data_IF_552029006613
#
_entry.id   IF_552029006613
#
_cell.length_a   1.000
_cell.length_b   1.000
_cell.length_c   1.000
_cell.angle_alpha   90.00
_cell.angle_beta   90.00
_cell.angle_gamma   90.00
#
_symmetry.space_group_name_H-M   'P 1'
#
loop_
_entity.id
_entity.type
_entity.pdbx_description
1 polymer ?
#
# COMPACT_ATOMS: atom_id res chain seq x y z
N UNK A 1 24.65 8.88 44.75
CA UNK A 1 23.35 8.99 44.48
C UNK A 1 22.41 9.72 45.29
N UNK A 2 22.46 10.33 46.74
CA UNK A 2 21.58 11.10 47.11
C UNK A 2 21.30 12.15 46.49
N UNK A 3 22.67 13.12 46.15
CA UNK A 3 23.02 14.65 45.68
C UNK A 3 22.14 14.81 44.40
N UNK A 4 21.82 13.54 43.59
CA UNK A 4 21.20 13.69 41.87
C UNK A 4 19.58 13.64 42.22
N UNK A 5 19.28 12.26 43.91
CA UNK A 5 17.80 12.61 43.82
C UNK A 5 17.26 13.87 44.35
N UNK A 6 18.21 14.28 45.21
CA UNK A 6 17.38 15.46 45.71
C UNK A 6 17.40 16.34 44.71
N UNK A 7 18.01 16.80 43.53
CA UNK A 7 18.56 17.54 42.40
C UNK A 7 17.35 17.12 41.77
N UNK A 8 16.85 16.70 41.45
CA UNK A 8 16.07 15.65 40.75
C UNK A 8 14.08 16.27 41.31
N UNK A 9 14.46 16.31 42.41
CA UNK A 9 13.03 16.30 43.63
C UNK A 9 12.56 18.13 43.77
N UNK A 10 14.21 18.72 43.48
CA UNK A 10 14.08 20.64 43.74
C UNK A 10 13.68 21.04 42.41
N UNK A 11 14.18 20.20 41.46
CA UNK A 11 13.88 21.06 40.05
C UNK A 11 13.16 20.12 39.72
N UNK A 12 11.88 19.27 40.12
CA UNK A 12 11.14 18.45 39.75
C UNK A 12 9.74 19.49 38.54
N UNK A 13 9.61 20.79 39.10
CA UNK A 13 8.82 21.75 38.41
C UNK A 13 9.16 21.64 36.94
N UNK A 14 10.44 22.20 36.93
CA UNK A 14 11.34 22.64 36.13
C UNK A 14 11.43 21.35 34.82
N UNK A 15 11.84 20.43 35.07
CA UNK A 15 11.77 19.30 34.56
C UNK A 15 10.42 18.96 34.04
N UNK A 16 9.37 18.94 34.60
CA UNK A 16 8.00 19.03 33.58
C UNK A 16 7.64 19.65 33.03
N UNK A 17 7.81 20.79 33.19
CA UNK A 17 7.51 22.16 32.15
C UNK A 17 8.70 21.80 31.10
N UNK A 18 9.98 21.42 31.14
CA UNK A 18 10.39 21.29 29.93
C UNK A 18 10.13 19.57 29.05
N UNK A 19 9.79 19.04 29.93
CA UNK A 19 9.04 17.95 28.96
C UNK A 19 7.76 17.94 28.65
N UNK A 20 6.99 18.74 29.25
CA UNK A 20 5.62 19.51 28.32
C UNK A 20 6.26 20.07 26.88
N UNK A 21 6.91 21.15 27.12
CA UNK A 21 7.36 22.08 25.89
C UNK A 21 8.07 20.85 24.76
N UNK A 22 8.81 20.38 25.36
CA UNK A 22 9.00 18.84 24.49
C UNK A 22 8.16 18.23 23.47
N UNK A 23 6.96 18.35 24.04
CA UNK A 23 5.67 17.71 23.65
C UNK A 23 5.58 17.96 21.92
N UNK A 24 5.48 19.39 21.83
CA UNK A 24 5.27 20.39 21.13
C UNK A 24 5.95 19.93 19.79
N UNK A 25 7.07 20.01 19.61
CA UNK A 25 8.09 19.66 18.64
C UNK A 25 7.93 18.60 18.21
N UNK A 26 8.04 17.54 19.06
CA UNK A 26 7.93 16.00 19.16
C UNK A 26 6.69 15.78 18.65
N UNK A 27 5.30 16.22 18.75
CA UNK A 27 3.90 16.38 17.60
C UNK A 27 4.12 16.22 16.71
N UNK A 28 4.93 17.52 16.81
CA UNK A 28 5.12 17.92 14.55
C UNK A 28 5.75 17.28 14.17
N UNK A 29 7.13 17.13 14.78
CA UNK A 29 7.87 15.76 14.01
C UNK A 29 7.04 14.59 13.76
N UNK A 30 6.39 13.82 14.30
CA UNK A 30 5.45 13.25 14.23
C UNK A 30 5.08 13.08 13.23
N UNK A 31 3.88 14.26 13.15
CA UNK A 31 3.19 14.39 12.08
C UNK A 31 4.02 14.40 10.74
N UNK A 32 4.95 15.47 10.39
CA UNK A 32 5.86 15.41 9.14
C UNK A 32 7.17 14.24 9.11
N UNK A 33 6.82 13.65 9.68
CA UNK A 33 7.66 12.20 9.41
C UNK A 33 6.87 11.21 8.33
N UNK A 34 7.18 10.87 7.31
CA UNK A 34 6.66 9.79 6.51
C UNK A 34 7.65 8.48 6.35
N UNK A 35 6.82 7.61 6.47
CA UNK A 35 7.17 5.99 6.82
C UNK A 35 7.68 5.91 5.41
N UNK A 36 9.24 5.20 5.14
CA UNK A 36 8.93 4.87 3.71
C UNK A 36 8.90 3.32 4.15
N UNK A 37 7.18 2.60 3.04
CA UNK A 37 7.75 1.37 3.25
C UNK A 37 7.79 0.60 1.76
N UNK A 38 8.50 1.76 1.34
CA UNK A 38 9.57 0.88 -0.20
C UNK A 38 10.82 -0.03 0.25
N UNK A 39 10.34 -1.22 0.76
CA UNK A 39 11.46 -2.25 0.92
C UNK A 39 12.66 -2.47 0.14
N UNK A 40 12.06 -1.94 -1.38
CA UNK A 40 13.52 -1.86 -2.04
C UNK A 40 14.62 -0.82 -1.83
N UNK A 41 13.86 0.24 -1.22
CA UNK A 41 15.14 1.46 -0.71
C UNK A 41 16.16 1.00 -0.03
N UNK A 42 16.02 -0.18 1.01
CA UNK A 42 16.98 -0.54 1.62
C UNK A 42 17.86 -1.47 1.16
N UNK A 43 17.68 -2.00 -0.61
CA UNK A 43 18.77 -2.70 -0.79
C UNK A 43 19.48 -2.47 -1.41
N UNK A 44 21.02 -2.82 -1.43
CA UNK A 44 21.89 -2.36 -2.39
C UNK A 44 21.48 -2.31 -3.48
N UNK A 45 21.48 -1.28 -4.59
CA UNK A 45 21.44 -1.46 -6.01
C UNK A 45 22.10 -1.43 -6.89
N UNK A 46 23.28 -2.32 -6.62
CA UNK A 46 24.37 -3.44 -7.10
C UNK A 46 23.53 -4.68 -7.60
N UNK A 47 22.69 -5.01 -6.69
CA UNK A 47 21.74 -6.08 -6.70
C UNK A 47 21.32 -6.50 -8.57
N UNK A 48 21.83 -7.65 -8.50
CA UNK A 48 20.73 -8.35 -9.52
C UNK A 48 19.36 -7.93 -9.98
N UNK A 49 18.83 -8.31 -8.51
CA UNK A 49 17.48 -7.76 -8.63
C UNK A 49 16.76 -6.39 -9.01
N UNK A 50 17.80 -5.45 -8.17
CA UNK A 50 17.46 -4.03 -8.58
C UNK A 50 18.12 -3.82 -9.66
N UNK A 51 18.93 -4.00 -10.25
CA UNK A 51 18.88 -3.95 -11.93
C UNK A 51 18.19 -4.23 -12.89
N UNK A 52 17.55 -5.31 -12.48
CA UNK A 52 16.89 -5.82 -13.14
C UNK A 52 14.90 -5.15 -12.90
N UNK A 53 14.91 -4.49 -11.72
CA UNK A 53 13.59 -3.69 -11.03
C UNK A 53 13.90 -2.33 -12.37
N UNK A 54 14.79 -2.11 -12.02
CA UNK A 54 15.15 -0.56 -13.18
C UNK A 54 15.00 -0.43 -14.45
N UNK A 55 15.57 -1.93 -14.88
CA UNK A 55 15.09 -2.09 -16.55
C UNK A 55 13.57 -2.27 -16.77
N UNK A 56 12.90 -3.12 -15.85
CA UNK A 56 11.67 -3.04 -15.91
C UNK A 56 10.63 -1.69 -15.82
N UNK A 57 11.37 -1.30 -15.11
CA UNK A 57 10.80 0.48 -15.23
C UNK A 57 11.00 0.85 -16.34
N UNK A 58 12.53 1.67 -16.54
CA UNK A 58 13.06 2.36 -17.34
C UNK A 58 12.88 2.00 -18.90
N UNK A 59 12.75 0.51 -19.32
CA UNK A 59 12.47 0.37 -20.51
C UNK A 59 11.25 -0.15 -20.90
N UNK A 60 10.37 -0.75 -19.75
CA UNK A 60 9.15 -1.23 -20.18
C UNK A 60 8.18 -0.59 -19.33
N UNK A 61 8.12 0.20 -18.19
CA UNK A 61 7.94 0.95 -17.41
C UNK A 61 6.26 -0.21 -16.48
N UNK A 62 6.93 -1.45 -15.89
CA UNK A 62 6.38 -2.58 -15.76
C UNK A 62 6.61 -2.43 -14.49
N UNK A 63 7.32 -1.94 -13.83
CA UNK A 63 7.99 -2.09 -12.34
C UNK A 63 6.38 -2.12 -11.33
N UNK A 64 5.73 -1.16 -11.55
CA UNK A 64 4.47 -0.97 -10.99
C UNK A 64 2.74 -1.72 -11.41
N UNK A 65 2.48 -2.86 -11.21
CA UNK A 65 1.58 -3.20 -11.91
C UNK A 65 0.94 -4.25 -10.53
N UNK A 66 -0.74 -3.87 -10.97
CA UNK A 66 -1.85 -4.75 -10.00
C UNK A 66 -2.17 -5.64 -10.63
N UNK A 67 -3.09 -7.05 -10.16
CA UNK A 67 -3.95 -7.52 -11.03
C UNK A 67 -4.87 -7.63 -10.34
N UNK A 68 -6.26 -7.71 -10.95
CA UNK A 68 -7.86 -7.54 -10.54
C UNK A 68 -8.24 -8.95 -11.38
N UNK A 69 -8.61 -9.63 -10.43
CA UNK A 69 -9.30 -11.10 -10.55
C UNK A 69 -10.92 -10.95 -10.76
N UNK A 70 -11.87 -11.48 -11.73
CA UNK A 70 -12.86 -10.72 -11.71
C UNK A 70 -13.84 -11.96 -11.72
N UNK A 71 -14.42 -12.28 -11.37
CA UNK A 71 -15.28 -13.34 -11.32
C UNK A 71 -17.16 -13.37 -11.09
N UNK A 72 -17.64 -14.16 -12.31
CA UNK A 72 -19.03 -14.15 -13.17
C UNK A 72 -19.39 -13.12 -13.34
N UNK A 73 -18.61 -11.31 -13.73
CA UNK A 73 -19.03 -10.27 -14.28
C UNK A 73 -19.29 -10.30 -15.46
N UNK A 74 -20.90 -9.84 -15.97
CA UNK A 74 -20.72 -9.94 -17.18
C UNK A 74 -19.89 -8.89 -18.25
N UNK A 75 -19.32 -9.10 -19.50
CA UNK A 75 -18.66 -8.43 -20.31
C UNK A 75 -18.84 -7.02 -20.41
N UNK A 76 -19.97 -6.28 -20.47
CA UNK A 76 -20.47 -4.94 -20.54
C UNK A 76 -20.38 -4.26 -18.87
N UNK A 77 -19.95 -4.86 -18.10
CA UNK A 77 -20.23 -4.67 -16.63
C UNK A 77 -18.50 -4.33 -16.33
N UNK A 78 -17.93 -5.58 -17.37
CA UNK A 78 -16.04 -5.50 -17.22
C UNK A 78 -15.36 -4.27 -17.93
N UNK A 79 -15.93 -4.65 -18.95
CA UNK A 79 -15.42 -3.18 -19.72
C UNK A 79 -16.02 -1.75 -19.16
N UNK A 80 -17.10 -1.49 -18.54
CA UNK A 80 -17.34 -0.20 -17.57
C UNK A 80 -16.51 -0.01 -16.66
N UNK A 81 -16.22 -1.53 -15.62
CA UNK A 81 -15.33 -1.32 -14.60
C UNK A 81 -13.94 -1.18 -15.15
N UNK A 82 -13.41 -1.43 -16.12
CA UNK A 82 -11.98 -1.26 -16.55
C UNK A 82 -12.27 0.28 -16.86
N UNK A 83 -13.24 0.59 -17.78
CA UNK A 83 -12.88 2.57 -17.79
C UNK A 83 -12.92 3.23 -16.78
N UNK A 84 -13.84 2.88 -15.77
CA UNK A 84 -13.62 4.07 -14.68
C UNK A 84 -12.57 3.40 -14.00
N UNK A 85 -11.67 2.52 -14.24
CA UNK A 85 -10.32 2.32 -13.51
C UNK A 85 -9.33 2.82 -14.44
N UNK A 86 -9.49 3.08 -15.31
CA UNK A 86 -8.40 3.80 -16.20
C UNK A 86 -8.53 5.07 -16.36
N UNK A 87 -9.89 5.51 -15.93
CA UNK A 87 -10.29 7.04 -15.26
C UNK A 87 -9.47 7.42 -13.80
N UNK A 88 -8.83 6.58 -13.29
CA UNK A 88 -8.02 6.81 -11.85
C UNK A 88 -6.75 7.58 -11.94
N UNK A 89 -6.73 8.47 -11.23
CA UNK A 89 -5.57 9.41 -11.61
C UNK A 89 -4.34 8.65 -10.97
N UNK A 90 -3.30 8.39 -11.42
CA UNK A 90 -2.23 7.48 -11.20
C UNK A 90 -1.80 6.07 -12.06
N UNK A 91 -3.15 6.02 -13.05
CA UNK A 91 -3.44 4.67 -13.66
C UNK A 91 -2.86 5.12 -14.87
N UNK A 92 -1.65 4.55 -15.83
CA UNK A 92 -1.41 4.48 -17.00
C UNK A 92 -2.67 4.09 -18.00
N UNK A 93 -2.94 2.51 -17.93
CA UNK A 93 -3.68 1.92 -18.67
C UNK A 93 -3.59 0.54 -17.81
N UNK A 94 -5.04 -0.01 -18.29
CA UNK A 94 -5.40 -1.65 -18.02
C UNK A 94 -5.58 -2.36 -18.85
N UNK A 95 -5.08 -3.46 -18.67
CA UNK A 95 -5.36 -4.30 -19.74
C UNK A 95 -6.15 -5.84 -19.42
N UNK A 96 -6.80 -5.70 -20.81
CA UNK A 96 -7.64 -7.14 -20.11
C UNK A 96 -7.89 -7.92 -21.77
N UNK A 97 -8.45 -9.14 -22.06
CA UNK A 97 -8.34 -9.60 -22.97
C UNK A 97 -8.91 -8.88 -24.04
N UNK A 98 -9.48 -8.26 -23.82
CA UNK A 98 -10.67 -7.46 -24.98
C UNK A 98 -9.32 -6.37 -26.18
N UNK A 99 -8.15 -6.17 -25.37
CA UNK A 99 -7.34 -5.22 -25.84
C UNK A 99 -6.25 -5.70 -26.85
N UNK A 100 -6.54 -7.62 -26.76
CA UNK A 100 -5.42 -7.95 -27.50
C UNK A 100 -6.57 -8.75 -28.30
N UNK A 101 -7.02 -9.64 -27.87
CA UNK A 101 -8.42 -10.39 -28.98
C UNK A 101 -9.82 -9.93 -29.29
N UNK A 102 -10.28 -10.25 -30.61
CA UNK A 102 -11.40 -9.13 -31.05
C UNK A 102 -12.48 -10.11 -29.74
N UNK A 103 -13.40 -9.36 -29.25
CA UNK A 103 -14.61 -10.15 -28.62
C UNK A 103 -15.45 -10.68 -28.85
N UNK A 104 -15.76 -10.89 -30.74
CA UNK A 104 -16.45 -11.60 -30.98
C UNK A 104 -15.39 -13.13 -31.82
N UNK A 105 -14.30 -13.27 -30.79
CA UNK A 105 -13.39 -14.72 -31.11
C UNK A 105 -14.18 -15.45 -30.11
N UNK A 106 -14.86 -16.59 -30.27
CA UNK A 106 -15.25 -17.62 -29.06
C UNK A 106 -13.84 -17.96 -28.07
N UNK A 107 -14.16 -17.99 -27.09
CA UNK A 107 -12.96 -18.33 -26.03
C UNK A 107 -12.52 -19.34 -26.26
N UNK A 108 -12.85 -20.63 -26.92
CA UNK A 108 -12.81 -21.95 -27.40
C UNK A 108 -11.71 -21.98 -27.99
N UNK A 109 -12.13 -21.12 -29.04
CA UNK A 109 -11.04 -21.07 -30.13
C UNK A 109 -9.34 -20.56 -30.09
N UNK A 110 -9.41 -19.93 -28.65
CA UNK A 110 -7.85 -19.24 -28.13
C UNK A 110 -6.92 -20.56 -28.06
N UNK A 111 -5.39 -20.35 -28.27
CA UNK A 111 -4.72 -21.07 -27.39
C UNK A 111 -4.97 -21.63 -26.35
N UNK A 112 -4.90 -23.11 -25.80
CA UNK A 112 -4.74 -23.44 -24.57
C UNK A 112 -4.06 -22.40 -23.69
N UNK A 113 -2.74 -22.45 -23.98
CA UNK A 113 -2.24 -21.37 -22.99
C UNK A 113 -2.83 -20.07 -22.89
N UNK A 114 -3.33 -19.34 -24.09
CA UNK A 114 -3.93 -17.61 -23.43
C UNK A 114 -5.09 -18.00 -23.06
N UNK A 115 -6.22 -19.41 -22.97
CA UNK A 115 -6.98 -19.68 -22.41
C UNK A 115 -6.76 -19.75 -20.76
N UNK A 116 -5.65 -20.51 -20.89
CA UNK A 116 -5.68 -21.08 -19.10
C UNK A 116 -4.81 -19.65 -18.08
N UNK A 117 -4.10 -18.79 -18.85
CA UNK A 117 -3.80 -17.28 -18.90
C UNK A 117 -4.82 -16.25 -17.99
N UNK A 118 -5.48 -16.47 -19.02
CA UNK A 118 -6.91 -15.12 -19.20
C UNK A 118 -7.99 -15.69 -18.36
N UNK A 119 -8.48 -16.70 -18.33
CA UNK A 119 -9.78 -17.44 -17.65
C UNK A 119 -9.33 -18.08 -16.50
N UNK A 120 -9.65 -18.44 -15.31
CA UNK A 120 -9.76 -19.03 -14.33
C UNK A 120 -10.44 -20.46 -14.25
N UNK A 121 -10.79 -20.48 -13.02
CA UNK A 121 -12.33 -21.51 -12.70
C UNK A 121 -12.80 -20.36 -12.14
N UNK A 122 -14.66 -20.83 -12.32
CA UNK A 122 -15.44 -20.25 -12.16
C UNK A 122 -16.14 -19.07 -13.03
N UNK A 123 -15.51 -19.15 -14.42
CA UNK A 123 -15.77 -17.71 -15.64
C UNK A 123 -15.44 -16.28 -14.71
N UNK A 124 -13.55 -16.61 -14.24
CA UNK A 124 -13.00 -15.58 -13.11
C UNK A 124 -12.36 -15.13 -14.41
N UNK A 125 -11.80 -14.08 -14.63
CA UNK A 125 -11.04 -13.35 -15.91
C UNK A 125 -9.99 -12.53 -15.34
N UNK A 126 -8.90 -11.67 -15.32
CA UNK A 126 -7.78 -10.88 -14.84
C UNK A 126 -7.62 -9.89 -15.82
N UNK A 127 -7.39 -8.74 -15.38
CA UNK A 127 -7.14 -7.31 -15.85
C UNK A 127 -6.16 -7.02 -14.89
N UNK A 128 -4.88 -6.62 -15.91
CA UNK A 128 -3.63 -6.31 -15.49
C UNK A 128 -3.55 -4.44 -15.42
N UNK A 129 -3.53 -3.83 -14.29
CA UNK A 129 -3.22 -2.32 -13.92
C UNK A 129 -2.26 -2.36 -14.18
N UNK A 130 -1.59 -0.69 -14.71
CA UNK A 130 -0.15 -0.20 -15.11
C UNK A 130 -0.60 0.91 -14.45
N UNK A 131 0.74 1.45 -13.25
CA UNK A 131 0.78 2.80 -12.95
C UNK A 131 1.63 3.38 -13.40
N UNK A 132 1.45 4.82 -12.94
CA UNK A 132 2.89 5.83 -13.70
C UNK A 132 3.72 5.79 -12.57
N UNK A 133 3.74 5.36 -11.11
CA UNK A 133 4.80 6.05 -10.70
C UNK A 133 5.34 4.43 -10.28
N UNK A 134 6.22 4.33 -9.37
CA UNK A 134 7.09 3.56 -8.71
C UNK A 134 6.07 2.58 -7.29
N UNK A 135 6.23 1.75 -7.14
CA UNK A 135 4.73 0.71 -6.50
C UNK A 135 4.84 1.30 -5.34
N UNK A 136 5.40 2.17 -4.44
CA UNK A 136 5.72 2.51 -2.57
C UNK A 136 5.40 3.83 -2.82
N UNK A 137 5.06 4.70 -4.53
CA UNK A 137 4.89 6.17 -4.47
C UNK A 137 3.55 6.56 -3.77
N UNK A 138 3.22 7.56 -3.33
CA UNK A 138 2.34 7.57 -2.50
C UNK A 138 0.93 8.25 -3.82
N UNK A 139 1.42 8.45 -5.13
CA UNK A 139 0.66 8.07 -6.42
C UNK A 139 -0.24 6.83 -6.12
N UNK A 140 0.93 5.78 -6.51
CA UNK A 140 0.53 4.50 -6.62
C UNK A 140 -0.30 3.96 -5.48
N UNK A 141 -0.23 4.31 -4.67
CA UNK A 141 -0.77 4.13 -2.96
C UNK A 141 -2.69 4.42 -2.97
N UNK A 142 -2.52 5.87 -3.71
CA UNK A 142 -3.61 6.81 -4.11
C UNK A 142 -4.26 6.28 -4.77
N UNK A 143 -3.71 5.76 -6.00
CA UNK A 143 -4.31 5.19 -7.23
C UNK A 143 -4.87 3.77 -6.65
N UNK A 144 -4.44 3.06 -5.77
CA UNK A 144 -4.63 1.83 -5.58
C UNK A 144 -5.72 2.11 -4.72
N UNK A 145 -5.98 3.01 -3.73
CA UNK A 145 -7.29 3.07 -2.83
C UNK A 145 -8.40 3.27 -3.61
N UNK A 146 -8.17 3.91 -4.45
CA UNK A 146 -9.15 4.36 -5.64
C UNK A 146 -10.14 3.42 -6.55
N UNK A 147 -9.02 2.95 -6.73
CA UNK A 147 -9.35 1.69 -7.43
C UNK A 147 -10.47 0.59 -6.59
N UNK A 148 -9.84 0.48 -5.46
CA UNK A 148 -10.52 -0.03 -4.46
C UNK A 148 -12.26 0.27 -4.39
N UNK A 149 -12.23 1.62 -4.73
CA UNK A 149 -13.42 1.83 -4.32
C UNK A 149 -14.37 1.89 -5.68
N UNK A 150 -13.52 1.52 -6.84
CA UNK A 150 -14.55 1.59 -8.14
C UNK A 150 -14.83 0.07 -8.25
N UNK A 151 -14.20 -1.50 -7.64
CA UNK A 151 -13.72 -2.53 -8.13
C UNK A 151 -15.88 -2.94 -7.63
N UNK A 152 -16.04 -3.74 -7.96
CA UNK A 152 -17.33 -4.29 -7.96
C UNK A 152 -17.41 -5.62 -7.22
N UNK A 153 -18.68 -6.05 -7.01
CA UNK A 153 -18.63 -7.29 -5.86
C UNK A 153 -17.93 -8.46 -6.51
N UNK A 154 -17.61 -9.22 -6.05
CA UNK A 154 -16.53 -10.62 -5.72
C UNK A 154 -14.94 -10.16 -7.21
N UNK A 155 -14.10 -9.34 -6.44
CA UNK A 155 -13.32 -8.86 -7.77
C UNK A 155 -12.19 -8.90 -6.44
N UNK A 156 -10.84 -9.47 -6.53
CA UNK A 156 -10.07 -9.36 -6.19
C UNK A 156 -8.48 -8.42 -6.78
N UNK A 157 -8.28 -7.78 -6.16
CA UNK A 157 -6.98 -7.22 -6.44
C UNK A 157 -5.46 -7.38 -5.82
N UNK A 158 -4.33 -7.63 -6.29
CA UNK A 158 -3.50 -7.96 -5.75
C UNK A 158 -2.25 -7.54 -6.75
N UNK A 159 -1.29 -7.72 -6.03
CA UNK A 159 -0.03 -7.43 -6.52
C UNK A 159 0.97 -6.64 -5.42
N UNK A 160 2.18 -5.71 -5.71
CA UNK A 160 2.93 -5.38 -4.82
C UNK A 160 2.41 -4.20 -4.21
N UNK A 161 2.19 -3.23 -5.24
CA UNK A 161 1.65 -1.48 -4.96
C UNK A 161 0.12 -2.01 -4.00
N UNK A 162 -0.54 -3.26 -4.26
CA UNK A 162 -1.70 -3.34 -3.15
C UNK A 162 -1.23 -3.61 -2.10
N UNK A 163 -0.60 -4.76 -1.37
CA UNK A 163 0.27 -5.46 -0.70
C UNK A 163 0.74 -4.05 0.12
N UNK A 164 1.32 -3.16 -0.34
CA UNK A 164 2.38 -2.05 0.36
C UNK A 164 1.11 -1.18 0.61
N UNK A 165 0.12 -1.07 0.19
CA UNK A 165 -1.29 0.15 0.47
C UNK A 165 -2.05 -0.24 1.48
N UNK A 166 -2.24 -1.64 1.58
CA UNK A 166 -2.82 -2.18 3.13
C UNK A 166 -2.15 -2.17 4.18
N UNK A 167 -0.90 -2.57 3.62
CA UNK A 167 -0.05 -2.87 4.92
C UNK A 167 -0.19 -1.84 5.71
N UNK A 168 0.26 0.00 5.01
CA UNK A 168 0.01 1.50 5.01
C UNK A 168 -1.25 1.57 5.73
N UNK A 169 -2.38 1.00 5.60
CA UNK A 169 -3.37 1.37 5.76
C UNK A 169 -3.88 0.62 7.20
N UNK A 170 -3.13 -0.73 6.93
CA UNK A 170 -3.13 -1.11 8.66
C UNK A 170 -2.55 -0.76 9.60
N UNK A 171 -1.41 -0.30 9.44
CA UNK A 171 -0.62 0.45 9.91
C UNK A 171 -1.12 1.26 10.83
N UNK A 172 -1.55 2.55 10.09
CA UNK A 172 -2.07 3.83 10.68
C UNK A 172 -3.54 3.42 11.14
N UNK A 173 -4.11 2.05 11.01
CA UNK A 173 -5.34 2.14 11.88
C UNK A 173 -5.20 1.30 12.68
N UNK A 174 -4.15 0.28 13.14
CA UNK A 174 -3.83 0.11 14.29
C UNK A 174 -2.67 0.57 15.52
N UNK A 175 -2.02 1.80 14.73
CA UNK A 175 -0.48 2.31 15.52
C UNK A 175 -1.14 3.20 16.65
N UNK A 176 -2.22 3.97 16.50
CA UNK A 176 -2.91 4.48 17.46
C UNK A 176 -3.53 3.71 19.07
N UNK A 177 -3.87 2.37 18.67
CA UNK A 177 -4.12 1.25 20.02
C UNK A 177 -2.68 1.20 20.33
N UNK A 178 -1.82 1.05 19.54
CA UNK A 178 -0.45 0.49 20.12
C UNK A 178 0.08 1.26 20.59
N UNK A 179 -0.15 2.71 20.77
CA UNK A 179 0.07 4.08 21.29
C UNK A 179 -0.37 3.98 22.72
N UNK A 180 -1.67 4.02 22.61
CA UNK A 180 -2.62 3.94 23.96
C UNK A 180 -2.48 3.02 24.86
N UNK A 181 -2.25 1.49 24.20
CA UNK A 181 -1.92 0.70 25.49
C UNK A 181 -0.84 0.51 25.65
N UNK A 182 0.69 1.02 24.78
CA UNK A 182 2.13 1.38 25.23
C UNK A 182 2.21 2.24 27.09
N UNK A 183 1.19 3.46 26.36
CA UNK A 183 1.08 4.60 27.16
C UNK A 183 0.31 4.31 28.64
N UNK A 184 -0.40 3.39 28.56
CA UNK A 184 -1.75 3.19 29.47
C UNK A 184 -0.27 1.66 30.48
N UNK A 185 0.08 0.92 30.10
CA UNK A 185 0.94 0.01 30.28
C UNK A 185 2.17 0.63 31.30
N UNK A 186 2.76 1.87 30.67
CA UNK A 186 3.77 2.69 31.33
C UNK A 186 3.47 3.48 32.60
N UNK A 187 1.86 4.14 32.58
CA UNK A 187 1.33 4.54 33.75
C UNK A 187 1.29 3.67 34.62
N UNK A 188 0.26 2.75 34.66
CA UNK A 188 0.13 1.50 35.23
C UNK A 188 1.48 0.95 36.56
N UNK A 189 2.39 0.49 35.53
CA UNK A 189 4.23 0.19 35.73
C UNK A 189 4.40 1.33 37.00
N UNK A 190 4.66 2.74 36.64
CA UNK A 190 4.20 4.02 37.25
C UNK A 190 3.61 4.18 38.60
N UNK A 191 1.95 3.69 38.36
CA UNK A 191 1.30 3.30 39.30
C UNK A 191 1.73 2.57 40.70
N UNK A 192 2.06 1.48 39.69
CA UNK A 192 2.66 0.46 40.66
C UNK A 192 3.47 1.01 41.43
N UNK A 193 4.71 1.35 41.12
CA UNK A 193 6.04 1.39 41.52
C UNK A 193 5.79 2.86 42.74
N UNK A 194 5.26 3.77 42.87
CA UNK A 194 5.40 4.66 43.12
C UNK A 194 4.51 4.43 45.10
#
# INVERSE_FOLDING_TARGET
MKKIVQGIVRLRKLILTVAILLLIPSAIGAVATRINYDVLTYLPQELDSMIGERALEDDFHLASTGMITVEGLPTNELIAMKKDIDAVPGVTQTFWLSDVIDPSIPTEMLPADIQQFMFGKNDSTMLIVRFDGPSASDETMNAVQQIKKVLRKDTFFGGMSVILQDTKALINEEMPLYILCAVGASMLVLFLSL
#
